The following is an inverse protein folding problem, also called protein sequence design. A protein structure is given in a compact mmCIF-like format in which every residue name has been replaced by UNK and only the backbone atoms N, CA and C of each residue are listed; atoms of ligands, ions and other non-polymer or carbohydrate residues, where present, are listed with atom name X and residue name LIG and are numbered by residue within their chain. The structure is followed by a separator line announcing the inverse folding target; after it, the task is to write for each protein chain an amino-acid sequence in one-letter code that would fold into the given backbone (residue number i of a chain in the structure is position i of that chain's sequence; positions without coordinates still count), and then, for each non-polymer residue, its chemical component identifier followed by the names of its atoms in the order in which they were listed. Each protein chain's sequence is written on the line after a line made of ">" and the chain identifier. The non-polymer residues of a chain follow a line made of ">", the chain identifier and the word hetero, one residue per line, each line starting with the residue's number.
data_IF_668436744873
#
_entry.id   IF_668436744873
#
_cell.length_a   1.000
_cell.length_b   1.000
_cell.length_c   1.000
_cell.angle_alpha   90.00
_cell.angle_beta   90.00
_cell.angle_gamma   90.00
#
_symmetry.space_group_name_H-M   'P 1'
#
loop_
_entity.id
_entity.type
_entity.pdbx_description
1 polymer ?
#
# COMPACT_ATOMS: atom_id res chain seq x y z
N UNK A 1 -22.69 14.28 -10.20
CA UNK A 1 -22.09 13.53 -11.42
C UNK A 1 -22.48 14.57 -12.21
N UNK A 2 -21.83 15.04 -12.87
CA UNK A 2 -22.28 16.46 -13.67
C UNK A 2 -23.40 16.31 -15.16
N UNK A 3 -24.28 16.80 -15.76
CA UNK A 3 -25.11 16.07 -16.76
C UNK A 3 -24.66 16.36 -18.46
N UNK A 4 -23.63 17.66 -17.66
CA UNK A 4 -23.88 18.82 -19.12
C UNK A 4 -22.87 18.92 -19.66
N UNK A 5 -21.39 17.46 -20.13
CA UNK A 5 -20.80 16.87 -20.14
C UNK A 5 -20.96 16.06 -21.73
N UNK A 6 -22.24 16.56 -22.47
CA UNK A 6 -22.46 15.05 -23.34
C UNK A 6 -23.23 16.44 -24.51
N UNK A 7 -22.84 17.05 -25.26
CA UNK A 7 -23.48 17.74 -26.66
C UNK A 7 -22.54 18.14 -27.67
N UNK A 8 -21.18 18.10 -27.10
CA UNK A 8 -20.08 18.09 -27.91
C UNK A 8 -19.11 17.27 -28.33
N UNK A 9 -18.40 16.46 -28.78
CA UNK A 9 -17.32 15.85 -29.34
C UNK A 9 -17.33 14.49 -28.59
N UNK A 10 -17.39 13.41 -29.20
CA UNK A 10 -17.56 12.23 -29.40
C UNK A 10 -16.70 11.54 -28.25
N UNK A 11 -17.46 11.67 -26.95
CA UNK A 11 -17.02 11.07 -25.92
C UNK A 11 -17.87 10.07 -25.81
N UNK A 12 -17.76 8.18 -26.21
CA UNK A 12 -18.02 7.34 -25.65
C UNK A 12 -18.42 7.40 -24.09
N UNK A 13 -19.86 7.88 -23.41
CA UNK A 13 -20.19 8.15 -22.50
C UNK A 13 -19.85 7.21 -21.39
N UNK A 14 -19.85 7.05 -20.08
CA UNK A 14 -19.78 6.12 -19.11
C UNK A 14 -20.47 5.68 -19.20
N UNK A 15 -20.90 4.33 -19.44
CA UNK A 15 -22.14 3.46 -19.49
C UNK A 15 -22.36 3.44 -18.15
N UNK A 16 -23.67 2.92 -18.37
CA UNK A 16 -24.45 2.50 -16.90
C UNK A 16 -23.76 1.36 -16.56
N UNK A 17 -23.18 0.47 -17.13
CA UNK A 17 -22.33 -1.06 -16.40
C UNK A 17 -21.16 -0.20 -15.70
N UNK A 18 -20.71 0.82 -16.43
CA UNK A 18 -19.24 1.66 -15.56
C UNK A 18 -19.94 1.99 -14.11
N UNK A 19 -20.86 2.44 -13.98
CA UNK A 19 -21.53 2.84 -12.53
C UNK A 19 -21.76 1.81 -11.61
N UNK A 20 -22.06 1.05 -12.32
CA UNK A 20 -21.86 -0.40 -11.32
C UNK A 20 -20.52 -1.02 -10.95
N UNK A 21 -19.75 -0.77 -12.08
CA UNK A 21 -18.59 -1.97 -12.16
C UNK A 21 -17.75 -0.28 -10.94
N UNK A 22 -17.74 1.01 -11.00
CA UNK A 22 -17.39 1.93 -10.16
C UNK A 22 -17.85 1.52 -8.48
N UNK A 23 -19.51 1.05 -8.31
CA UNK A 23 -19.87 0.80 -7.35
C UNK A 23 -19.15 -0.45 -6.32
N UNK A 24 -18.80 -1.62 -6.95
CA UNK A 24 -18.49 -2.75 -7.03
C UNK A 24 -16.39 -2.69 -6.58
N UNK A 25 -16.23 -1.52 -7.57
CA UNK A 25 -14.93 -0.99 -6.80
C UNK A 25 -14.82 -0.30 -5.49
N UNK A 26 -15.37 1.01 -5.72
CA UNK A 26 -15.87 0.84 -4.11
C UNK A 26 -15.90 -0.02 -2.76
N UNK A 27 -17.13 -0.36 -2.93
CA UNK A 27 -17.42 -1.98 -2.07
C UNK A 27 -16.25 -2.75 -1.37
N UNK A 28 -15.75 -3.24 -2.88
CA UNK A 28 -14.58 -3.36 -2.63
C UNK A 28 -13.31 -3.45 -1.84
N UNK A 29 -12.75 -2.06 -2.73
CA UNK A 29 -12.04 -0.88 -1.76
C UNK A 29 -11.88 -0.90 -0.08
N UNK A 30 -13.31 -0.84 0.46
CA UNK A 30 -14.02 -0.43 1.62
C UNK A 30 -13.67 -1.49 2.55
N UNK A 31 -14.18 -2.99 1.92
CA UNK A 31 -13.79 -4.52 2.59
C UNK A 31 -12.58 -4.07 3.04
N UNK A 32 -11.72 -3.96 1.64
CA UNK A 32 -10.19 -4.44 2.28
C UNK A 32 -9.93 -3.22 3.04
N UNK A 33 -10.03 -2.23 3.15
CA UNK A 33 -9.57 -1.04 4.10
C UNK A 33 -10.15 -1.16 5.46
N UNK A 34 -11.16 -1.99 5.60
CA UNK A 34 -11.62 -2.71 7.00
C UNK A 34 -10.85 -3.73 7.62
N UNK A 35 -10.42 -4.67 6.36
CA UNK A 35 -9.99 -5.74 6.76
C UNK A 35 -8.54 -5.32 7.14
N UNK A 36 -7.88 -4.54 6.27
CA UNK A 36 -6.56 -3.99 6.82
C UNK A 36 -6.05 -3.38 7.97
N UNK A 37 -7.40 -2.45 8.43
CA UNK A 37 -6.91 -1.94 9.74
C UNK A 37 -7.16 -3.16 10.90
N UNK A 38 -8.23 -4.20 10.73
CA UNK A 38 -8.47 -5.53 11.75
C UNK A 38 -7.19 -6.03 11.83
N UNK A 39 -6.43 -6.41 10.77
CA UNK A 39 -5.20 -7.25 10.59
C UNK A 39 -3.69 -6.29 10.72
N UNK A 40 -3.80 -4.88 10.65
CA UNK A 40 -2.90 -3.69 11.35
C UNK A 40 -2.43 -4.52 12.56
N UNK A 41 -3.15 -4.37 13.59
CA UNK A 41 -2.89 -5.15 14.88
C UNK A 41 -2.13 -6.10 15.21
N UNK A 42 -2.56 -7.07 14.62
CA UNK A 42 -1.74 -8.30 14.54
C UNK A 42 -0.47 -8.26 13.87
N UNK A 43 -0.18 -7.57 12.53
CA UNK A 43 0.86 -7.32 11.63
C UNK A 43 1.65 -6.16 12.72
N UNK A 44 0.89 -5.33 13.20
CA UNK A 44 2.31 -4.38 13.88
C UNK A 44 3.19 -5.42 14.83
N UNK A 45 2.39 -6.75 15.46
CA UNK A 45 3.48 -7.50 16.72
C UNK A 45 4.63 -8.02 15.80
N UNK A 46 4.43 -8.32 14.51
CA UNK A 46 5.05 -9.00 13.21
C UNK A 46 6.28 -7.65 12.88
N UNK A 47 5.65 -6.68 12.91
CA UNK A 47 6.10 -5.34 12.13
C UNK A 47 7.58 -4.88 12.91
N UNK A 48 6.89 -5.02 14.51
CA UNK A 48 8.00 -4.55 15.51
C UNK A 48 9.39 -5.43 15.30
N UNK A 49 9.37 -6.73 15.69
CA UNK A 49 10.26 -7.73 15.65
C UNK A 49 11.07 -7.43 14.50
N UNK A 50 10.23 -7.69 13.15
CA UNK A 50 11.12 -7.04 12.37
C UNK A 50 12.07 -5.71 11.78
N UNK A 51 11.70 -4.70 12.68
CA UNK A 51 12.35 -3.51 12.71
C UNK A 51 12.97 -3.92 14.13
N UNK A 52 13.22 -4.51 14.99
CA UNK A 52 13.80 -4.73 16.04
C UNK A 52 15.17 -5.19 15.60
N UNK A 53 14.90 -6.36 14.64
CA UNK A 53 16.18 -7.32 14.39
C UNK A 53 16.68 -6.49 13.11
N UNK A 54 16.70 -5.17 12.61
CA UNK A 54 16.98 -4.35 11.12
C UNK A 54 17.53 -3.31 12.16
N UNK A 55 17.34 -2.68 13.46
CA UNK A 55 17.93 -1.87 14.25
C UNK A 55 19.18 -2.68 15.06
N UNK A 56 18.79 -3.99 15.28
CA UNK A 56 19.84 -4.77 16.35
C UNK A 56 21.08 -4.82 15.24
N UNK A 57 21.16 -4.76 13.91
CA UNK A 57 22.19 -4.88 12.93
C UNK A 57 22.50 -3.99 12.80
N UNK A 58 21.89 -2.74 12.65
CA UNK A 58 22.54 -1.66 12.34
C UNK A 58 23.54 -1.20 13.40
N UNK A 59 22.79 -1.19 14.77
CA UNK A 59 23.80 -1.06 16.16
C UNK A 59 25.12 -2.02 16.43
N UNK A 60 24.97 -3.20 15.76
CA UNK A 60 25.92 -4.38 15.31
C UNK A 60 26.93 -3.37 14.64
N UNK A 61 26.42 -3.20 13.70
CA UNK A 61 27.93 -2.47 12.29
C UNK A 61 28.42 -1.16 12.84
N UNK A 62 27.61 -0.62 13.82
CA UNK A 62 28.13 0.74 14.54
C UNK A 62 29.15 0.74 15.58
N UNK A 63 28.75 -0.11 16.31
CA UNK A 63 29.51 -0.28 17.78
C UNK A 63 30.42 -1.15 18.39
N UNK A 64 30.30 -2.32 17.64
CA UNK A 64 31.15 -3.60 17.89
C UNK A 64 30.46 -4.30 18.95
N UNK A 65 30.43 -5.66 19.03
CA UNK A 65 29.44 -6.88 19.70
C UNK A 65 29.44 -6.57 21.32
N UNK A 66 28.32 -6.55 21.71
CA UNK A 66 27.29 -6.80 22.99
C UNK A 66 27.08 -8.20 22.82
N UNK A 67 26.96 -8.69 23.51
CA UNK A 67 26.63 -10.28 24.07
C UNK A 67 24.44 -9.84 23.86
N UNK A 68 24.09 -10.83 22.58
CA UNK A 68 23.39 -10.77 21.76
C UNK A 68 21.69 -10.80 21.75
N UNK A 69 22.05 -11.12 23.30
CA UNK A 69 20.41 -11.44 23.73
C UNK A 69 19.95 -10.61 24.60
N UNK A 70 21.13 -9.86 25.72
CA UNK A 70 20.42 -8.49 26.51
C UNK A 70 20.50 -7.65 25.49
N UNK A 71 21.04 -7.18 24.65
CA UNK A 71 21.27 -6.17 23.96
C UNK A 71 19.85 -6.02 23.19
N UNK A 72 19.06 -7.24 22.90
CA UNK A 72 17.63 -7.77 22.11
C UNK A 72 16.76 -6.86 23.12
N UNK A 73 16.51 -7.58 24.34
CA UNK A 73 15.55 -6.86 25.01
C UNK A 73 15.73 -5.72 25.33
N UNK A 74 17.00 -5.02 25.73
CA UNK A 74 17.04 -3.60 25.56
C UNK A 74 16.48 -2.64 24.41
N UNK A 75 16.59 -2.96 23.29
CA UNK A 75 16.56 -2.79 21.83
C UNK A 75 14.90 -2.89 21.90
N UNK A 76 14.18 -4.13 22.02
CA UNK A 76 12.67 -4.41 22.46
C UNK A 76 11.96 -3.39 23.21
N UNK A 77 12.49 -3.42 24.71
CA UNK A 77 12.39 -2.21 25.48
C UNK A 77 12.17 -0.95 25.12
N UNK A 78 13.27 -0.72 24.93
CA UNK A 78 13.45 0.87 24.24
C UNK A 78 12.79 1.15 22.63
N UNK A 79 12.22 0.21 22.03
CA UNK A 79 11.28 0.63 21.18
C UNK A 79 9.97 0.50 21.77
N UNK A 80 9.75 -0.20 22.62
CA UNK A 80 8.29 0.04 23.73
C UNK A 80 8.42 1.41 23.69
N UNK A 81 9.57 1.97 24.25
CA UNK A 81 9.77 3.21 25.17
C UNK A 81 9.61 4.57 24.30
N UNK A 82 9.45 4.26 23.44
CA UNK A 82 9.99 4.95 21.89
C UNK A 82 11.44 5.61 21.98
N UNK A 83 11.89 5.15 22.77
CA UNK A 83 13.73 5.56 22.43
C UNK A 83 14.21 5.88 21.24
N UNK A 84 13.70 4.80 20.47
CA UNK A 84 14.74 4.77 18.76
C UNK A 84 13.93 5.28 18.05
N UNK A 85 12.65 5.96 17.73
CA UNK A 85 11.21 6.61 16.94
C UNK A 85 12.17 7.04 15.79
N UNK A 86 13.19 7.96 16.26
CA UNK A 86 14.40 9.58 15.28
C UNK A 86 15.22 8.55 14.64
N UNK A 87 15.37 7.45 15.22
CA UNK A 87 16.80 6.62 14.64
C UNK A 87 16.69 6.05 13.37
N UNK A 88 17.59 6.40 12.30
CA UNK A 88 17.36 5.89 11.16
C UNK A 88 17.65 4.58 10.88
N UNK A 89 17.06 4.31 10.26
CA UNK A 89 17.23 2.43 9.34
C UNK A 89 17.40 2.32 8.26
N UNK A 90 17.57 1.71 7.23
CA UNK A 90 17.45 1.03 6.07
C UNK A 90 16.80 -0.30 5.95
N UNK A 91 15.43 0.09 5.41
CA UNK A 91 14.51 -0.64 5.14
C UNK A 91 14.44 -0.95 3.49
N UNK A 92 13.88 -2.30 3.05
CA UNK A 92 13.72 -2.44 1.62
C UNK A 92 12.12 -2.06 1.41
N UNK A 93 11.81 -1.49 0.80
CA UNK A 93 10.43 -0.86 0.67
C UNK A 93 10.03 -1.32 -0.47
N UNK A 94 9.08 -2.03 -1.33
CA UNK A 94 8.51 -2.46 -2.29
C UNK A 94 8.14 -1.26 -3.23
N UNK A 95 9.22 -0.85 -4.52
CA UNK A 95 9.02 0.14 -5.12
C UNK A 95 8.23 0.20 -6.13
N UNK A 96 6.58 0.65 -5.89
CA UNK A 96 5.56 0.99 -6.77
C UNK A 96 6.42 1.90 -7.42
N UNK A 97 6.12 1.53 -9.33
CA UNK A 97 6.64 1.74 -10.16
C UNK A 97 5.89 3.28 -10.30
N UNK A 98 5.98 4.62 -10.09
CA UNK A 98 5.35 5.55 -10.42
C UNK A 98 5.01 5.73 -12.00
N UNK A 99 3.86 5.55 -11.94
CA UNK A 99 3.62 6.02 -13.48
C UNK A 99 4.04 7.53 -13.71
N UNK A 100 5.56 7.20 -14.48
CA UNK A 100 5.86 8.03 -15.47
C UNK A 100 4.95 8.73 -16.40
N UNK A 101 5.14 10.26 -15.93
CA UNK A 101 3.68 10.97 -16.79
C UNK A 101 4.17 11.14 -18.11
N UNK A 102 3.64 11.12 -18.94
CA UNK A 102 4.11 11.08 -20.55
C UNK A 102 4.16 12.31 -21.16
N UNK A 103 5.25 12.68 -20.80
CA UNK A 103 5.06 14.42 -21.63
C UNK A 103 4.97 14.03 -22.78
N UNK A 104 3.91 14.63 -23.41
CA UNK A 104 3.35 14.52 -24.83
C UNK A 104 4.48 15.83 -25.26
N UNK A 105 5.55 15.01 -26.26
CA UNK A 105 6.32 16.19 -27.30
C UNK A 105 7.38 16.07 -26.81
N UNK A 106 8.10 14.90 -25.74
CA UNK A 106 9.62 14.32 -26.02
C UNK A 106 9.69 13.15 -26.91
N UNK A 107 10.10 13.19 -28.02
CA UNK A 107 10.48 11.52 -28.75
C UNK A 107 11.46 10.28 -27.70
N UNK A 108 10.18 10.42 -26.96
CA UNK A 108 11.03 9.39 -25.95
C UNK A 108 10.89 7.85 -26.65
N UNK A 109 11.69 7.19 -27.61
CA UNK A 109 12.22 5.79 -28.31
C UNK A 109 11.11 5.10 -27.36
N UNK A 110 10.64 3.93 -27.38
CA UNK A 110 10.04 2.99 -26.99
C UNK A 110 11.18 2.27 -26.49
N UNK A 111 11.11 2.14 -25.08
CA UNK A 111 11.73 1.58 -24.01
C UNK A 111 11.58 -0.04 -24.21
N UNK A 112 12.31 -0.95 -25.27
CA UNK A 112 12.05 -2.01 -25.08
C UNK A 112 11.89 -2.80 -24.07
N UNK A 113 12.79 -2.13 -23.19
CA UNK A 113 12.75 -2.89 -21.92
C UNK A 113 11.52 -3.34 -20.84
N UNK A 114 10.25 -2.40 -21.68
CA UNK A 114 8.67 -2.32 -20.95
C UNK A 114 7.80 -3.37 -21.60
N UNK A 115 8.40 -4.03 -22.49
CA UNK A 115 7.77 -5.20 -23.18
C UNK A 115 8.24 -6.57 -22.72
N UNK A 116 9.11 -6.31 -22.11
CA UNK A 116 10.31 -7.62 -21.29
C UNK A 116 9.81 -7.96 -19.89
N UNK A 117 9.41 -6.63 -19.23
CA UNK A 117 8.86 -6.74 -17.81
C UNK A 117 8.30 -7.90 -17.02
N UNK A 118 7.12 -8.12 -17.75
CA UNK A 118 6.37 -9.31 -17.03
C UNK A 118 6.84 -10.75 -16.05
N UNK A 119 8.21 -10.29 -16.37
CA UNK A 119 9.00 -11.75 -16.11
C UNK A 119 9.88 -10.79 -14.30
N UNK A 120 10.12 -9.62 -14.50
CA UNK A 120 10.77 -8.55 -13.01
C UNK A 120 10.23 -8.86 -12.06
N UNK A 121 10.76 -9.84 -10.83
CA UNK A 121 10.10 -9.71 -9.51
C UNK A 121 10.34 -8.24 -9.12
N UNK A 122 9.09 -7.86 -8.51
CA UNK A 122 8.65 -6.41 -7.88
C UNK A 122 10.52 -5.76 -7.31
N UNK A 123 10.89 -4.54 -7.77
CA UNK A 123 11.96 -4.15 -7.41
C UNK A 123 12.12 -3.65 -6.13
N UNK A 124 12.54 -4.08 -4.68
CA UNK A 124 12.65 -3.46 -3.93
C UNK A 124 13.56 -2.56 -3.45
N UNK A 125 13.57 -1.40 -3.64
CA UNK A 125 14.60 -0.11 -2.77
C UNK A 125 14.94 0.25 -1.57
N UNK A 126 16.19 0.16 -1.42
CA UNK A 126 16.67 0.17 0.30
C UNK A 126 16.25 2.06 0.45
N UNK A 127 15.48 2.00 1.37
CA UNK A 127 15.62 3.54 1.74
C UNK A 127 15.69 3.67 3.17
N UNK A 128 16.08 4.98 3.35
CA UNK A 128 16.79 4.92 4.87
C UNK A 128 15.53 6.28 5.66
N UNK A 129 14.75 5.66 6.38
CA UNK A 129 13.78 6.04 7.13
C UNK A 129 13.74 5.81 8.49
N UNK A 130 13.07 6.75 9.09
CA UNK A 130 12.87 6.63 10.94
C UNK A 130 12.41 5.59 11.30
N UNK A 131 12.63 5.02 12.76
CA UNK A 131 12.10 3.37 13.02
C UNK A 131 10.52 3.86 12.94
N UNK A 132 10.18 5.18 13.86
CA UNK A 132 8.80 5.44 13.75
C UNK A 132 7.81 4.75 12.25
N UNK A 133 8.86 5.49 11.28
CA UNK A 133 8.20 5.49 9.69
C UNK A 133 8.17 4.21 9.17
N UNK A 134 9.39 3.37 9.65
CA UNK A 134 9.86 2.03 9.30
C UNK A 134 8.43 1.04 9.76
N UNK A 135 8.06 1.42 11.09
CA UNK A 135 6.90 0.39 11.49
C UNK A 135 5.56 0.68 11.08
N UNK A 136 5.27 2.09 10.29
CA UNK A 136 4.24 2.30 9.77
C UNK A 136 3.96 1.33 8.62
N UNK A 137 4.98 1.72 7.92
CA UNK A 137 5.51 0.89 6.74
C UNK A 137 5.70 -0.43 6.28
N UNK A 138 6.27 -1.04 7.43
CA UNK A 138 5.88 -2.37 7.66
C UNK A 138 4.99 -3.22 8.35
N UNK A 139 4.30 -2.48 9.40
CA UNK A 139 2.91 -2.68 9.68
C UNK A 139 1.72 -2.77 8.27
N UNK A 140 2.39 -1.70 7.80
CA UNK A 140 1.22 -2.08 6.23
C UNK A 140 1.31 -2.95 5.21
N UNK A 141 2.66 -3.44 5.34
CA UNK A 141 3.35 -4.58 4.36
C UNK A 141 2.41 -6.01 4.99
N UNK A 142 3.00 -5.75 6.38
CA UNK A 142 2.26 -6.97 6.76
C UNK A 142 1.14 -7.53 7.14
N UNK A 143 0.40 -6.52 7.22
CA UNK A 143 -0.81 -6.56 7.08
C UNK A 143 -1.89 -6.83 5.92
N UNK A 144 -1.12 -6.49 4.65
CA UNK A 144 -1.38 -6.62 3.65
C UNK A 144 -0.96 -8.24 2.87
N UNK A 145 -0.37 -8.75 3.44
CA UNK A 145 0.23 -9.99 2.94
C UNK A 145 -0.81 -10.91 3.81
N UNK A 146 -1.28 -10.39 5.16
CA UNK A 146 -2.52 -10.96 5.64
C UNK A 146 -4.00 -11.23 5.18
N UNK A 147 -4.10 -10.19 4.21
CA UNK A 147 -5.73 -9.98 3.75
C UNK A 147 -5.93 -10.85 2.69
N UNK A 148 -7.09 -11.59 2.97
CA UNK A 148 -7.75 -12.84 1.89
C UNK A 148 -8.10 -11.87 0.82
N UNK A 149 -7.40 -11.67 -0.36
CA UNK A 149 -8.00 -11.14 -1.10
C UNK A 149 -9.86 -11.81 -1.93
N UNK A 150 -9.64 -13.12 -1.95
CA UNK A 150 -10.19 -13.76 -2.72
C UNK A 150 -12.28 -13.27 -1.53
N UNK A 151 -11.77 -13.55 -0.36
CA UNK A 151 -13.04 -13.22 0.77
C UNK A 151 -13.13 -11.72 0.80
N UNK A 152 -12.43 -10.39 0.57
CA UNK A 152 -12.33 -9.18 0.34
C UNK A 152 -13.74 -9.15 -1.12
N UNK A 153 -13.09 -9.37 -2.14
CA UNK A 153 -13.70 -9.64 -3.56
C UNK A 153 -15.02 -10.01 -3.32
N UNK A 154 -15.45 -11.30 -2.52
CA UNK A 154 -16.48 -11.84 -2.37
C UNK A 154 -17.63 -11.27 -1.58
N UNK A 155 -17.42 -10.82 0.01
CA UNK A 155 -17.89 -10.01 0.43
C UNK A 155 -18.21 -8.41 -0.56
N UNK A 156 -16.81 -7.53 -0.66
CA UNK A 156 -17.09 -6.81 -1.53
C UNK A 156 -18.30 -6.69 -2.43
N UNK A 157 -18.41 -7.35 -3.05
CA UNK A 157 -19.45 -7.59 -3.70
C UNK A 157 -20.79 -7.98 -3.14
N UNK A 158 -21.14 -8.75 -2.48
CA UNK A 158 -22.09 -8.79 -1.59
C UNK A 158 -22.20 -7.63 -1.30
N UNK A 159 -21.58 -6.66 -0.12
CA UNK A 159 -22.26 -5.11 0.04
C UNK A 159 -22.73 -4.67 -1.37
N UNK A 160 -21.80 -4.57 -2.17
CA UNK A 160 -22.22 -3.54 -3.48
C UNK A 160 -23.60 -3.99 -3.76
N UNK A 161 -23.99 -5.44 -4.18
CA UNK A 161 -25.58 -6.14 -4.14
C UNK A 161 -26.49 -5.52 -2.89
N UNK A 162 -26.10 -5.65 -1.75
CA UNK A 162 -26.83 -5.78 -0.97
C UNK A 162 -27.73 -4.14 -0.20
N UNK A 163 -26.06 -3.55 0.03
CA UNK A 163 -26.01 -2.45 0.39
C UNK A 163 -25.68 -1.06 -0.13
N UNK A 164 -25.75 -1.48 -1.61
CA UNK A 164 -24.97 -0.39 -2.09
C UNK A 164 -25.65 0.74 -3.01
N UNK A 165 -25.28 2.15 -3.37
CA UNK A 165 -26.21 3.59 -3.16
C UNK A 165 -25.24 3.87 -4.81
N UNK A 166 -26.55 3.82 -5.81
CA UNK A 166 -26.35 5.18 -6.47
C UNK A 166 -26.96 6.03 -6.62
N UNK A 167 -26.20 7.47 -6.71
CA UNK A 167 -26.94 8.56 -6.48
C UNK A 167 -26.72 9.11 -8.05
N UNK A 168 -28.03 9.39 -8.64
CA UNK A 168 -27.99 9.69 -10.32
C UNK A 168 -28.42 11.36 -9.87
N UNK A 169 -27.62 12.53 -10.52
CA UNK A 169 -27.87 13.55 -10.40
C UNK A 169 -28.51 13.97 -11.57
N UNK A 170 -29.39 15.36 -11.41
CA UNK A 170 -29.40 15.80 -13.05
C UNK A 170 -30.54 15.31 -13.39
N UNK A 171 -31.33 13.79 -13.26
CA UNK A 171 -31.72 12.79 -13.89
C UNK A 171 -33.21 13.78 -14.81
N UNK A 172 -33.41 14.99 -14.12
CA UNK A 172 -34.93 15.45 -15.08
C UNK A 172 -34.04 16.38 -16.51
N UNK A 173 -33.06 16.61 -16.59
CA UNK A 173 -32.38 17.17 -17.38
C UNK A 173 -32.40 16.30 -18.81
#
# INVERSE_FOLDING_TARGET
>A
MEATKFTEVGYVGRDCESMVRDLVEYSVRLVREEQMKDLSVKASATAKKKVAKILEESLKNEKGEKPTEIFRAEIENGIADGKYDDYFIEIEVADAPRPKELIPGSGTEIDLGSIFGGFMPRKTKKKRITVKEALRVMTEEEAAKLVDEDAVITEGVRRAEQEGIIFIDEIDK
#
